data_IF_707975733934
#
_entry.id   IF_707975733934
#
_cell.length_a   1.000
_cell.length_b   1.000
_cell.length_c   1.000
_cell.angle_alpha   90.00
_cell.angle_beta   90.00
_cell.angle_gamma   90.00
#
_symmetry.space_group_name_H-M   'P 1'
#
loop_
_entity.id
_entity.type
_entity.pdbx_description
1 polymer ?
#
# COMPACT_ATOMS: atom_id res chain seq x y z
N UNK A 1 6.50 0.38 17.49
CA UNK A 1 5.25 -0.13 16.74
C UNK A 1 4.24 -0.11 17.76
N UNK A 2 4.20 -0.84 18.99
CA UNK A 2 3.19 -0.65 20.08
C UNK A 2 2.72 0.81 20.72
N UNK A 3 4.19 1.55 21.03
CA UNK A 3 3.86 3.31 21.12
C UNK A 3 3.07 4.23 20.49
N UNK A 4 3.64 4.09 19.21
CA UNK A 4 2.33 4.75 18.21
C UNK A 4 1.01 4.59 18.66
N UNK A 5 1.00 3.31 18.44
CA UNK A 5 -0.27 2.82 18.41
C UNK A 5 -1.77 3.60 19.44
N UNK A 6 -0.24 3.39 20.32
CA UNK A 6 -0.98 3.92 21.92
C UNK A 6 -1.48 5.40 21.88
N UNK A 7 -0.52 6.27 21.48
CA UNK A 7 -0.76 7.38 21.21
C UNK A 7 -2.07 7.49 19.97
N UNK A 8 -2.01 7.19 19.21
CA UNK A 8 -2.95 7.15 18.07
C UNK A 8 -4.21 6.71 18.80
N UNK A 9 -4.13 6.00 20.20
CA UNK A 9 -5.26 5.02 20.29
C UNK A 9 -5.86 6.37 21.58
N UNK A 10 -4.89 7.09 21.91
CA UNK A 10 -5.24 8.33 23.23
C UNK A 10 -5.91 9.12 22.06
N UNK A 11 -5.43 9.75 21.26
CA UNK A 11 -5.78 10.38 20.29
C UNK A 11 -7.44 10.23 19.79
N UNK A 12 -7.57 9.29 19.25
CA UNK A 12 -9.31 8.35 19.11
C UNK A 12 -10.05 8.46 20.00
N UNK A 13 -9.70 8.09 21.67
CA UNK A 13 -10.10 8.34 22.29
C UNK A 13 -10.76 9.56 22.80
N UNK A 14 -9.91 10.43 22.84
CA UNK A 14 -10.24 11.69 23.03
C UNK A 14 -10.61 12.73 22.22
N UNK A 15 -10.97 12.25 20.63
CA UNK A 15 -11.52 12.16 19.85
C UNK A 15 -13.46 12.43 20.19
N UNK A 16 -13.30 10.88 20.64
CA UNK A 16 -14.61 10.14 20.98
C UNK A 16 -15.61 10.91 22.04
N UNK A 17 -14.11 10.68 22.94
CA UNK A 17 -14.86 11.51 24.48
C UNK A 17 -15.64 13.40 24.48
N UNK A 18 -14.91 13.65 23.34
CA UNK A 18 -14.71 15.38 23.04
C UNK A 18 -16.56 15.04 22.29
N UNK A 19 -16.35 14.37 21.30
CA UNK A 19 -18.07 14.40 20.49
C UNK A 19 -18.69 13.90 21.39
N UNK A 20 -18.69 13.30 22.31
CA UNK A 20 -19.67 12.69 23.67
C UNK A 20 -20.30 13.59 24.50
N UNK A 21 -18.93 14.69 24.28
CA UNK A 21 -19.21 15.32 25.71
C UNK A 21 -19.65 17.05 25.41
N UNK A 22 -19.21 17.57 23.84
CA UNK A 22 -19.09 19.07 23.29
C UNK A 22 -20.20 18.48 22.41
N UNK A 23 -20.68 17.90 21.92
CA UNK A 23 -21.24 18.12 20.46
C UNK A 23 -22.92 18.43 21.29
N UNK A 24 -23.32 19.34 21.67
CA UNK A 24 -24.65 19.88 22.13
C UNK A 24 -25.36 20.80 20.54
N UNK A 25 -26.82 20.74 20.80
CA UNK A 25 -27.33 21.85 19.90
C UNK A 25 -27.14 21.09 18.43
N UNK A 26 -27.78 19.88 18.27
CA UNK A 26 -27.81 19.12 16.91
C UNK A 26 -26.77 18.11 16.61
N UNK A 27 -25.98 18.38 16.89
CA UNK A 27 -24.98 17.77 16.08
C UNK A 27 -24.36 15.74 16.57
N UNK A 28 -24.75 15.90 17.64
CA UNK A 28 -25.08 14.65 18.32
C UNK A 28 -26.18 13.87 18.44
N UNK A 29 -26.66 13.14 18.00
CA UNK A 29 -27.92 12.49 17.73
C UNK A 29 -27.86 11.23 18.89
N UNK A 30 -27.21 10.41 18.66
CA UNK A 30 -27.11 9.41 20.23
C UNK A 30 -25.56 9.29 20.74
N UNK A 31 -25.48 9.10 21.76
CA UNK A 31 -23.52 8.90 22.25
C UNK A 31 -23.12 7.69 21.71
N UNK A 32 -21.60 7.77 21.50
CA UNK A 32 -21.17 6.53 21.03
C UNK A 32 -20.70 5.54 22.17
N UNK A 33 -20.97 4.69 21.70
CA UNK A 33 -21.04 3.73 22.98
C UNK A 33 -19.01 3.34 22.98
N UNK A 34 -18.56 2.73 23.94
CA UNK A 34 -17.55 2.91 24.47
C UNK A 34 -17.14 1.05 23.25
N UNK A 35 -18.04 0.17 23.75
CA UNK A 35 -17.65 -1.48 22.70
C UNK A 35 -17.60 -0.70 21.42
N UNK A 36 -18.53 0.06 21.31
CA UNK A 36 -18.56 0.32 19.13
C UNK A 36 -17.60 1.73 18.95
N UNK A 37 -16.66 2.23 19.58
CA UNK A 37 -15.55 2.93 19.79
C UNK A 37 -14.31 2.31 19.28
N UNK A 38 -14.47 1.20 20.04
CA UNK A 38 -12.88 0.61 20.01
C UNK A 38 -13.16 -0.20 19.07
N UNK A 39 -14.21 -1.07 18.54
CA UNK A 39 -14.59 -1.94 17.36
C UNK A 39 -14.14 -1.09 16.09
N UNK A 40 -14.46 0.24 16.33
CA UNK A 40 -14.32 0.83 14.82
C UNK A 40 -12.74 1.31 15.00
N UNK A 41 -11.95 1.69 15.91
CA UNK A 41 -10.81 1.94 15.93
C UNK A 41 -9.45 0.44 15.45
N UNK A 42 -9.89 -0.28 15.81
CA UNK A 42 -9.60 -2.01 15.11
C UNK A 42 -9.57 -2.23 14.03
N UNK A 43 -11.08 -1.77 13.70
CA UNK A 43 -10.81 -1.81 11.70
C UNK A 43 -9.59 -0.89 11.23
N UNK A 44 -9.47 0.19 11.70
CA UNK A 44 -8.91 1.31 11.43
C UNK A 44 -7.44 1.22 11.61
N UNK A 45 -6.86 0.54 12.69
CA UNK A 45 -5.59 -0.17 12.39
C UNK A 45 -5.57 -1.35 11.88
N UNK A 46 -6.19 -2.04 11.45
CA UNK A 46 -6.17 -3.25 10.40
C UNK A 46 -6.20 -2.78 9.23
N UNK A 47 -6.75 -1.54 9.11
CA UNK A 47 -6.63 -1.11 7.51
C UNK A 47 -5.41 -0.37 7.25
N UNK A 48 -5.02 0.74 8.05
CA UNK A 48 -3.71 1.14 8.04
C UNK A 48 -2.60 0.18 8.03
N UNK A 49 -2.62 -1.20 9.02
CA UNK A 49 -1.41 -1.98 8.75
C UNK A 49 -1.23 -3.37 7.47
N UNK A 50 -2.46 -3.13 6.30
CA UNK A 50 -2.44 -3.34 5.01
C UNK A 50 -0.96 -3.92 4.79
N UNK A 51 -0.69 -5.39 4.02
CA UNK A 51 0.73 -5.18 3.60
C UNK A 51 1.16 -4.50 2.45
N UNK A 52 0.78 -3.75 1.74
CA UNK A 52 0.75 -2.72 0.33
C UNK A 52 0.75 -1.28 0.52
N UNK A 53 0.63 -0.77 2.16
CA UNK A 53 0.69 0.20 2.18
C UNK A 53 2.45 0.66 2.80
N UNK A 54 3.27 1.06 2.17
CA UNK A 54 4.60 1.77 2.49
C UNK A 54 5.00 3.17 3.41
N UNK A 55 3.72 3.97 2.58
CA UNK A 55 3.73 5.31 2.95
C UNK A 55 2.45 5.48 3.71
N UNK A 56 1.51 5.25 3.31
CA UNK A 56 0.19 5.43 3.97
C UNK A 56 -0.73 4.24 4.88
N UNK A 57 0.20 4.11 5.79
CA UNK A 57 0.40 3.57 6.92
C UNK A 57 0.58 3.92 8.50
N UNK A 58 0.03 3.11 9.49
CA UNK A 58 0.16 3.38 10.96
C UNK A 58 1.10 4.64 11.30
N UNK A 59 2.64 5.02 10.54
CA UNK A 59 3.48 5.92 10.69
C UNK A 59 2.76 7.38 10.19
N UNK A 60 2.05 6.92 8.72
CA UNK A 60 1.39 8.31 8.33
C UNK A 60 0.64 8.77 9.54
N UNK A 61 -0.53 7.89 9.48
CA UNK A 61 -1.58 8.72 10.85
C UNK A 61 -1.27 8.81 12.14
N UNK A 62 -0.18 8.06 12.05
CA UNK A 62 0.69 8.74 13.75
C UNK A 62 1.22 10.29 13.68
N UNK A 63 2.21 10.49 12.05
CA UNK A 63 2.26 11.95 11.72
C UNK A 63 1.60 13.00 12.04
N UNK A 64 0.35 12.59 11.52
CA UNK A 64 -0.57 13.54 11.08
C UNK A 64 -1.31 14.00 12.29
N UNK A 65 -1.63 13.02 13.38
CA UNK A 65 -2.10 13.19 15.01
C UNK A 65 -1.20 13.88 15.23
N UNK A 66 0.31 13.91 15.31
CA UNK A 66 1.54 14.64 16.25
C UNK A 66 1.11 16.06 15.55
N UNK A 67 0.70 16.37 14.51
CA UNK A 67 1.00 17.69 13.54
C UNK A 67 -0.33 17.91 14.18
N UNK A 68 -1.80 17.92 14.52
CA UNK A 68 -2.26 18.54 15.09
C UNK A 68 -2.09 18.88 16.20
N UNK A 69 -1.16 18.55 17.00
CA UNK A 69 -0.75 19.29 18.33
C UNK A 69 0.42 20.49 18.19
N UNK A 70 0.36 20.89 16.72
CA UNK A 70 1.73 21.51 16.86
C UNK A 70 0.76 23.40 17.03
N UNK A 71 1.34 24.22 17.48
CA UNK A 71 0.81 25.67 17.91
C UNK A 71 0.12 26.22 16.85
N UNK A 72 0.97 26.06 15.49
CA UNK A 72 0.47 27.04 14.47
C UNK A 72 -0.59 27.00 14.07
N UNK A 73 -1.63 25.31 14.29
CA UNK A 73 -2.83 25.18 14.13
C UNK A 73 -3.48 25.81 15.45
N UNK A 74 -3.28 26.58 16.47
CA UNK A 74 -4.39 26.92 17.27
C UNK A 74 -4.10 28.57 17.37
N UNK A 75 -2.77 28.94 16.84
CA UNK A 75 -3.00 30.76 17.27
C UNK A 75 -4.12 31.13 15.87
N UNK A 76 -4.67 30.33 14.99
CA UNK A 76 -5.97 31.19 14.57
C UNK A 76 -7.00 31.55 15.38
N UNK A 77 -7.60 32.35 15.61
CA UNK A 77 -9.16 32.54 16.13
C UNK A 77 -9.90 31.57 16.40
N UNK A 78 -9.93 30.34 15.70
CA UNK A 78 -10.67 29.24 15.93
C UNK A 78 -10.89 28.11 16.82
N UNK A 79 -9.87 28.74 17.99
CA UNK A 79 -9.81 27.71 19.35
C UNK A 79 -10.71 28.03 20.05
N UNK A 80 -11.94 28.54 19.72
CA UNK A 80 -13.05 27.88 20.89
C UNK A 80 -13.51 27.33 20.27
N UNK A 81 -13.88 26.37 19.48
CA UNK A 81 -14.34 24.97 18.99
C UNK A 81 -13.75 23.62 19.10
N UNK A 82 -13.48 22.96 20.25
CA UNK A 82 -13.37 21.58 20.56
C UNK A 82 -13.91 20.75 19.33
N UNK A 83 -15.20 21.38 18.93
CA UNK A 83 -15.88 20.90 17.81
C UNK A 83 -15.17 20.65 16.45
N UNK A 84 -14.23 21.54 16.42
CA UNK A 84 -13.60 21.75 15.08
C UNK A 84 -12.41 20.59 15.18
N UNK A 85 -11.58 20.52 16.20
CA UNK A 85 -10.46 19.94 16.31
C UNK A 85 -11.46 18.16 16.17
N UNK A 86 -11.91 17.94 16.61
CA UNK A 86 -12.71 16.49 16.56
C UNK A 86 -13.38 16.34 15.06
N UNK A 87 -13.37 17.33 14.14
CA UNK A 87 -13.99 17.04 13.03
C UNK A 87 -12.21 16.83 11.83
N UNK A 88 -11.40 17.65 12.74
CA UNK A 88 -10.14 17.23 12.09
C UNK A 88 -9.59 15.90 11.99
N UNK A 89 -9.62 15.11 13.28
CA UNK A 89 -9.22 14.41 13.86
C UNK A 89 -9.96 13.54 13.20
N UNK A 90 -11.34 13.36 13.38
CA UNK A 90 -12.16 12.41 12.70
C UNK A 90 -11.92 12.03 11.04
N UNK A 91 -11.28 13.39 10.42
CA UNK A 91 -11.12 13.32 9.20
C UNK A 91 -9.67 12.77 8.70
N UNK A 92 -8.34 12.80 9.61
CA UNK A 92 -7.22 12.50 9.81
C UNK A 92 -8.08 10.47 9.63
N UNK A 93 -8.42 10.29 10.59
CA UNK A 93 -8.64 8.73 10.58
C UNK A 93 -9.10 8.01 9.66
N UNK A 94 -9.94 8.86 8.53
CA UNK A 94 -10.43 8.10 7.32
C UNK A 94 -10.02 8.59 5.73
N UNK A 95 -9.40 9.57 6.03
CA UNK A 95 -9.18 10.06 4.68
C UNK A 95 -8.40 9.23 3.85
N UNK A 96 -7.19 8.49 4.27
CA UNK A 96 -6.93 7.36 3.61
C UNK A 96 -7.46 5.54 3.96
N UNK A 97 -8.71 5.88 4.82
CA UNK A 97 -8.85 4.16 5.37
C UNK A 97 -9.43 3.24 4.82
N UNK A 98 -9.82 3.61 2.84
CA UNK A 98 -9.79 3.01 1.84
C UNK A 98 -8.75 3.17 0.91
N UNK A 99 -7.20 2.78 0.75
CA UNK A 99 -5.86 2.92 0.09
C UNK A 99 -5.86 1.64 -1.14
N UNK A 100 -6.87 1.62 -2.22
CA UNK A 100 -6.42 1.25 -3.73
C UNK A 100 -5.28 1.49 -4.46
N UNK A 101 -4.20 1.44 -4.85
CA UNK A 101 -3.52 2.40 -5.83
C UNK A 101 -3.89 2.34 -7.27
N UNK A 102 -4.76 1.29 -7.42
CA UNK A 102 -5.30 1.02 -9.20
C UNK A 102 -6.89 1.82 -9.41
N UNK A 103 -6.85 2.48 -8.13
CA UNK A 103 -8.43 3.03 -8.20
C UNK A 103 -8.25 4.76 -8.04
N UNK A 104 -9.27 5.23 -8.33
CA UNK A 104 -9.47 6.52 -8.28
C UNK A 104 -10.24 7.22 -7.34
N UNK A 105 -11.27 6.20 -6.63
CA UNK A 105 -12.26 6.50 -5.89
C UNK A 105 -11.91 6.34 -4.16
N UNK A 106 -10.79 6.20 -3.96
CA UNK A 106 -10.33 5.46 -2.37
C UNK A 106 -11.12 6.81 -1.36
N UNK A 107 -10.95 7.90 -1.70
CA UNK A 107 -11.66 8.97 -1.22
C UNK A 107 -13.36 8.51 -0.91
N UNK A 108 -14.33 8.99 -1.94
CA UNK A 108 -15.54 8.44 -1.97
C UNK A 108 -15.75 7.46 -0.63
N UNK A 109 -14.72 6.32 -1.17
CA UNK A 109 -15.37 5.10 -0.19
C UNK A 109 -14.73 5.25 0.86
N UNK A 110 -13.72 5.64 1.33
CA UNK A 110 -13.19 6.15 2.38
C UNK A 110 -14.75 7.25 3.34
N UNK A 111 -15.16 7.74 2.74
CA UNK A 111 -16.22 8.59 3.08
C UNK A 111 -17.30 8.12 3.36
N UNK A 112 -17.83 6.87 2.26
CA UNK A 112 -18.99 5.95 2.60
C UNK A 112 -18.78 5.17 3.87
N UNK A 113 -17.73 4.25 3.82
CA UNK A 113 -17.08 3.95 5.56
C UNK A 113 -17.66 4.94 6.56
N UNK A 114 -16.84 6.16 6.74
CA UNK A 114 -17.14 7.01 8.02
C UNK A 114 -18.74 7.07 7.96
N UNK A 115 -19.15 7.49 7.09
CA UNK A 115 -20.34 7.78 7.08
C UNK A 115 -21.31 6.66 7.37
N UNK A 116 -21.10 5.21 7.52
CA UNK A 116 -21.77 4.00 7.88
C UNK A 116 -21.62 4.08 9.19
N UNK A 117 -20.10 4.39 9.55
CA UNK A 117 -20.03 4.15 11.11
C UNK A 117 -20.69 4.91 11.84
N UNK A 118 -20.68 6.33 11.44
CA UNK A 118 -20.82 7.52 12.05
C UNK A 118 -22.40 7.96 12.36
N UNK A 119 -23.44 8.03 10.78
CA UNK A 119 -25.09 8.49 10.39
C UNK A 119 -25.82 8.10 11.56
N UNK A 120 -25.43 7.14 12.81
CA UNK A 120 -26.30 7.06 13.83
C UNK A 120 -26.31 8.07 14.94
N UNK A 121 -24.74 8.53 14.78
CA UNK A 121 -24.66 9.58 16.27
C UNK A 121 -24.34 10.51 15.76
N UNK A 122 -23.68 10.97 14.81
CA UNK A 122 -23.51 12.86 14.37
C UNK A 122 -24.77 12.80 13.11
N UNK A 123 -24.89 14.26 13.59
CA UNK A 123 -25.18 15.04 12.54
C UNK A 123 -25.28 14.91 10.92
N UNK A 124 -25.67 15.26 9.91
CA UNK A 124 -25.72 15.13 8.35
C UNK A 124 -24.61 16.87 8.46
N UNK A 125 -24.28 17.68 9.10
CA UNK A 125 -24.08 18.80 9.27
C UNK A 125 -22.54 18.59 9.55
N UNK A 126 -22.08 17.80 11.03
CA UNK A 126 -21.02 17.44 11.35
C UNK A 126 -20.34 16.78 10.78
N UNK A 127 -21.18 15.72 9.68
CA UNK A 127 -20.71 14.43 8.63
C UNK A 127 -20.05 15.46 7.55
N UNK A 128 -20.69 16.20 6.95
CA UNK A 128 -20.54 17.54 5.74
C UNK A 128 -18.99 17.54 5.84
N UNK A 129 -18.60 18.51 6.85
CA UNK A 129 -17.71 18.89 7.13
C UNK A 129 -16.06 17.86 6.53
N UNK A 130 -16.62 17.12 7.66
CA UNK A 130 -15.65 15.78 7.85
C UNK A 130 -15.62 15.00 6.25
N UNK A 131 -16.81 14.59 5.31
CA UNK A 131 -17.18 14.30 3.73
C UNK A 131 -15.92 15.25 3.21
N UNK A 132 -16.28 16.45 3.00
CA UNK A 132 -15.97 17.74 2.07
C UNK A 132 -13.88 17.32 2.45
N UNK A 133 -13.78 17.08 3.61
CA UNK A 133 -12.10 17.22 3.69
C UNK A 133 -11.41 15.99 3.37
N UNK A 134 -12.19 14.92 4.07
CA UNK A 134 -11.62 13.96 3.11
C UNK A 134 -11.60 13.92 1.53
N UNK A 135 -12.62 14.06 1.02
CA UNK A 135 -12.94 14.24 -0.59
C UNK A 135 -11.59 15.66 -0.81
N UNK A 136 -11.07 16.50 -0.66
CA UNK A 136 -10.45 17.32 -0.73
C UNK A 136 -8.82 16.96 -0.72
N UNK A 137 -8.84 16.10 -0.64
CA UNK A 137 -7.55 15.25 -0.31
C UNK A 137 -6.96 14.92 -1.40
N UNK A 138 -7.27 15.04 -2.56
CA UNK A 138 -7.03 15.05 -4.18
C UNK A 138 -6.45 16.17 -4.45
N UNK A 139 -7.13 16.92 -3.76
CA UNK A 139 -6.05 18.71 -3.97
C UNK A 139 -4.68 18.58 -2.84
N UNK A 140 -3.62 19.16 -4.08
CA UNK A 140 -2.35 19.19 -3.42
C UNK A 140 -2.30 20.40 -2.31
N UNK A 141 -2.97 21.86 -2.74
CA UNK A 141 -3.00 22.86 -2.21
C UNK A 141 -4.32 22.88 -1.63
N UNK A 142 -5.25 23.83 -0.26
CA UNK A 142 -6.20 24.27 -0.26
C UNK A 142 -5.94 25.29 0.72
N UNK A 143 -6.84 25.99 0.51
CA UNK A 143 -6.43 27.84 1.35
C UNK A 143 -7.36 27.42 2.42
N UNK A 144 -7.13 28.67 3.29
CA UNK A 144 -8.19 28.61 4.59
C UNK A 144 -9.99 28.99 4.36
N UNK A 145 -9.72 29.83 3.37
CA UNK A 145 -11.08 30.50 2.81
C UNK A 145 -11.89 28.95 2.16
N UNK A 146 -11.17 27.94 1.98
CA UNK A 146 -11.84 27.11 1.53
C UNK A 146 -12.91 25.94 2.51
N UNK A 147 -12.52 26.37 3.79
CA UNK A 147 -12.79 25.38 4.61
C UNK A 147 -11.85 25.26 5.33
N UNK A 148 -12.09 25.85 7.06
CA UNK A 148 -10.48 25.16 7.88
C UNK A 148 -10.25 23.55 8.26
N UNK A 149 -11.34 22.64 8.66
CA UNK A 149 -11.35 21.28 8.08
C UNK A 149 -10.19 21.37 7.26
N UNK A 150 -11.05 21.23 5.85
CA UNK A 150 -10.52 21.11 4.43
C UNK A 150 -8.63 21.62 4.68
N UNK A 151 -8.51 22.63 5.24
CA UNK A 151 -6.90 23.36 5.39
C UNK A 151 -6.04 22.73 5.88
N UNK A 152 -6.72 22.51 7.24
CA UNK A 152 -5.45 21.72 8.23
C UNK A 152 -5.56 20.34 7.77
N UNK A 153 -6.53 19.65 7.16
CA UNK A 153 -5.73 18.18 6.60
C UNK A 153 -5.31 18.29 5.55
N UNK A 154 -5.83 18.90 4.60
CA UNK A 154 -4.56 19.28 3.73
C UNK A 154 -3.00 19.55 3.95
N UNK A 155 -3.26 20.69 4.61
CA UNK A 155 -1.81 21.06 4.95
C UNK A 155 -0.73 19.71 5.99
N UNK A 156 -1.19 19.31 6.66
CA UNK A 156 -0.87 18.04 7.37
C UNK A 156 -0.44 16.28 6.55
N UNK A 157 -1.02 16.17 5.57
CA UNK A 157 -1.46 15.28 4.63
C UNK A 157 -0.20 15.74 3.05
N UNK A 158 -0.34 16.78 2.57
CA UNK A 158 0.66 17.03 2.07
C UNK A 158 2.04 17.97 1.97
N UNK A 159 2.32 17.70 3.54
CA UNK A 159 3.25 18.75 4.28
C UNK A 159 5.00 18.30 3.65
N UNK A 160 5.04 16.68 3.22
CA UNK A 160 6.08 16.08 2.66
C UNK A 160 6.51 17.02 1.22
N UNK A 161 5.24 17.51 0.78
CA UNK A 161 5.82 17.98 -0.27
C UNK A 161 6.39 19.59 -0.52
N UNK A 162 6.45 19.74 0.77
CA UNK A 162 7.41 21.40 1.03
C UNK A 162 8.83 21.10 1.62
N UNK A 163 9.16 19.44 2.05
CA UNK A 163 10.21 19.45 2.45
C UNK A 163 11.33 19.79 1.67
N UNK A 164 12.88 20.48 2.44
CA UNK A 164 13.93 20.35 1.96
C UNK A 164 14.74 19.66 1.86
N UNK A 165 14.58 18.46 2.71
CA UNK A 165 15.51 17.55 2.79
C UNK A 165 15.28 16.43 1.65
N UNK A 166 16.08 15.95 1.06
CA UNK A 166 15.77 15.31 -0.32
C UNK A 166 15.95 13.99 0.15
N UNK A 167 16.65 13.50 1.58
CA UNK A 167 16.50 11.99 1.94
C UNK A 167 15.34 11.76 1.94
N UNK A 168 14.28 13.00 3.07
CA UNK A 168 13.04 12.53 3.46
C UNK A 168 12.21 12.47 1.59
N UNK A 169 12.78 13.43 0.88
CA UNK A 169 11.95 13.10 -0.36
C UNK A 169 11.92 11.79 -1.35
N UNK A 170 13.09 11.32 -0.69
CA UNK A 170 13.75 10.06 -1.74
C UNK A 170 13.13 8.87 -1.04
N UNK A 171 13.05 9.02 0.31
CA UNK A 171 12.55 8.04 1.05
C UNK A 171 10.47 7.71 0.87
N UNK A 172 9.58 8.82 0.83
CA UNK A 172 8.46 9.13 0.25
C UNK A 172 8.34 8.55 -0.97
N UNK A 173 9.11 8.79 -1.67
CA UNK A 173 9.16 8.39 -2.79
C UNK A 173 9.47 6.83 -3.26
N UNK A 174 10.21 6.59 -2.50
CA UNK A 174 10.57 5.10 -2.35
C UNK A 174 9.12 4.08 -2.16
N UNK A 175 8.94 4.59 -0.70
CA UNK A 175 7.81 4.40 -0.40
C UNK A 175 6.52 3.99 -1.24
N UNK A 176 5.99 4.96 -2.18
CA UNK A 176 4.91 5.81 -3.17
C UNK A 176 5.32 5.04 -4.05
N UNK A 177 6.49 4.17 -4.24
CA UNK A 177 7.12 3.39 -5.50
C UNK A 177 6.35 1.74 -4.95
N UNK A 178 6.92 1.65 -4.06
CA UNK A 178 6.66 0.27 -3.07
C UNK A 178 5.05 0.10 -2.83
N UNK A 179 4.07 0.73 -2.97
CA UNK A 179 2.69 1.13 -3.00
C UNK A 179 2.00 0.88 -4.64
N UNK A 180 2.43 1.40 -5.47
CA UNK A 180 2.48 1.37 -6.66
C UNK A 180 3.09 0.20 -8.31
N UNK A 181 3.31 -1.24 -7.01
CA UNK A 181 3.80 -1.89 -7.46
C UNK A 181 3.24 -2.97 -8.65
N UNK A 182 1.52 -2.80 -8.48
CA UNK A 182 1.23 -3.19 -9.78
C UNK A 182 0.78 -2.67 -11.01
N UNK A 183 2.16 -1.83 -10.78
CA UNK A 183 1.94 -0.95 -12.51
C UNK A 183 3.70 -1.34 -12.52
N UNK A 184 3.71 -1.29 -14.33
CA UNK A 184 5.13 -1.03 -15.17
C UNK A 184 5.74 0.32 -14.26
N UNK A 185 7.13 0.37 -14.28
CA UNK A 185 7.87 1.43 -13.98
C UNK A 185 7.48 2.45 -15.36
N UNK A 186 7.50 2.20 -16.16
CA UNK A 186 6.82 3.10 -17.34
C UNK A 186 5.78 3.94 -16.78
N UNK A 187 4.51 3.26 -16.96
CA UNK A 187 3.40 3.65 -15.89
C UNK A 187 3.13 4.43 -15.00
N UNK A 188 4.01 4.03 -14.14
CA UNK A 188 4.71 4.55 -12.61
C UNK A 188 5.08 6.09 -12.76
N UNK A 189 6.07 6.06 -13.58
CA UNK A 189 7.15 7.36 -13.88
C UNK A 189 6.44 8.49 -14.49
N UNK A 190 5.73 7.97 -15.31
CA UNK A 190 4.93 9.13 -16.14
C UNK A 190 3.76 9.95 -15.79
N UNK A 191 2.87 8.56 -14.29
CA UNK A 191 1.92 9.37 -13.57
C UNK A 191 2.60 10.01 -12.56
N UNK A 192 3.64 9.41 -12.16
CA UNK A 192 4.69 10.21 -10.69
C UNK A 192 4.83 11.55 -11.34
N UNK A 193 5.80 11.30 -12.57
CA UNK A 193 6.23 13.38 -13.15
C UNK A 193 5.45 14.06 -13.49
N UNK A 194 4.18 13.29 -13.54
CA UNK A 194 2.92 14.72 -13.65
C UNK A 194 2.59 15.05 -12.39
N UNK A 195 2.26 14.58 -11.27
CA UNK A 195 1.96 14.49 -9.65
C UNK A 195 2.88 15.46 -9.44
N UNK A 196 4.68 14.92 -9.31
CA UNK A 196 5.30 15.75 -8.69
C UNK A 196 5.71 17.18 -9.38
N UNK A 197 5.51 17.57 -10.75
CA UNK A 197 5.30 18.49 -11.38
C UNK A 197 4.25 18.99 -11.29
N UNK A 198 3.00 19.10 -10.95
CA UNK A 198 1.96 20.11 -10.14
C UNK A 198 2.51 19.90 -8.77
N UNK A 199 3.04 19.73 -8.44
CA UNK A 199 3.47 19.49 -6.53
C UNK A 199 4.45 21.43 -7.04
N UNK A 200 5.33 20.79 -7.98
CA UNK A 200 6.19 22.31 -7.71
C UNK A 200 5.44 23.30 -8.55
N UNK A 201 4.70 23.03 -9.27
CA UNK A 201 3.97 24.26 -9.86
C UNK A 201 3.20 24.98 -8.30
N UNK A 202 2.48 24.16 -7.84
CA UNK A 202 1.58 24.83 -6.80
C UNK A 202 2.63 25.49 -5.62
N UNK A 203 3.71 24.11 -5.11
CA UNK A 203 5.01 25.16 -3.93
C UNK A 203 6.10 25.51 -4.13
N UNK A 204 6.39 25.62 -5.23
CA UNK A 204 7.87 25.86 -5.83
C UNK A 204 8.83 25.53 -5.05
N UNK A 205 8.80 24.84 -4.77
CA UNK A 205 9.98 23.94 -4.05
C UNK A 205 11.04 22.98 -5.06
N UNK A 206 11.98 23.77 -5.29
CA UNK A 206 12.52 23.16 -6.34
C UNK A 206 13.39 21.79 -6.19
N UNK A 207 13.35 21.11 -4.77
CA UNK A 207 13.76 19.88 -4.66
C UNK A 207 12.73 18.76 -5.58
N UNK A 208 11.58 19.30 -5.56
CA UNK A 208 10.58 18.12 -6.59
C UNK A 208 11.12 18.05 -7.49
N UNK A 209 11.97 19.25 -8.59
CA UNK A 209 11.95 19.18 -9.65
C UNK A 209 13.50 18.22 -9.87
N UNK A 210 14.46 18.15 -8.66
CA UNK A 210 15.40 17.22 -8.67
C UNK A 210 14.75 15.34 -8.19
N UNK A 211 13.65 15.60 -7.64
CA UNK A 211 12.88 14.31 -7.55
C UNK A 211 12.49 13.91 -8.98
N UNK A 212 11.61 14.89 -9.32
CA UNK A 212 11.64 14.51 -11.15
C UNK A 212 12.54 13.76 -12.03
N UNK A 213 13.77 14.42 -11.47
CA UNK A 213 14.68 14.14 -12.48
C UNK A 213 15.31 12.69 -12.13
N UNK A 214 15.06 12.57 -10.83
CA UNK A 214 15.93 11.36 -10.04
C UNK A 214 14.63 9.72 -10.79
N UNK A 215 13.26 10.35 -10.55
CA UNK A 215 12.52 9.54 -10.96
C UNK A 215 12.79 9.15 -12.98
N UNK A 216 12.90 10.11 -13.34
CA UNK A 216 12.96 9.91 -14.85
C UNK A 216 14.14 8.54 -15.25
N UNK A 217 15.28 9.10 -14.64
CA UNK A 217 16.73 8.80 -15.04
C UNK A 217 17.14 7.51 -13.82
N UNK A 218 16.23 7.01 -13.15
CA UNK A 218 15.73 5.79 -12.04
C UNK A 218 15.59 4.48 -13.53
N UNK A 219 16.55 3.57 -12.87
CA UNK A 219 16.24 2.15 -13.63
C UNK A 219 16.18 1.21 -12.15
N UNK A 220 15.19 1.07 -11.75
CA UNK A 220 15.03 0.11 -10.75
C UNK A 220 15.14 -1.14 -10.50
N UNK A 221 16.03 -1.61 -9.56
CA UNK A 221 15.99 -3.22 -9.23
C UNK A 221 15.31 -3.99 -9.19
N UNK A 222 14.81 -5.00 -10.08
CA UNK A 222 13.85 -5.58 -10.19
C UNK A 222 14.16 -7.28 -9.78
N UNK A 223 13.76 -7.71 -8.73
CA UNK A 223 13.40 -9.32 -8.30
C UNK A 223 12.56 -10.08 -9.48
N UNK A 224 12.71 -10.52 -10.67
CA UNK A 224 11.84 -11.26 -11.49
C UNK A 224 11.81 -12.77 -10.88
N UNK A 225 10.32 -12.76 -10.09
CA UNK A 225 10.45 -14.27 -9.12
C UNK A 225 9.18 -15.11 -10.39
N UNK A 226 9.68 -16.16 -10.86
CA UNK A 226 9.42 -16.83 -12.34
C UNK A 226 9.02 -18.34 -11.30
N UNK A 227 7.86 -18.68 -11.49
CA UNK A 227 7.41 -19.74 -11.79
C UNK A 227 6.17 -20.52 -12.31
N UNK A 228 5.50 -21.43 -12.13
CA UNK A 228 4.23 -22.06 -12.24
C UNK A 228 3.04 -21.24 -12.08
N UNK A 229 3.48 -20.83 -10.24
CA UNK A 229 2.60 -21.03 -9.74
C UNK A 229 1.34 -21.44 -9.40
N UNK A 230 0.73 -22.54 -9.56
CA UNK A 230 -0.25 -23.04 -9.86
C UNK A 230 -0.64 -24.27 -8.59
N UNK A 231 -1.10 -23.96 -7.79
CA UNK A 231 -1.36 -22.39 -6.90
C UNK A 231 -0.36 -21.56 -6.75
N UNK A 232 -0.18 -20.23 -6.68
CA UNK A 232 0.28 -19.86 -5.55
C UNK A 232 0.32 -20.23 -4.44
N UNK A 233 1.56 -20.18 -3.41
CA UNK A 233 1.23 -20.67 -2.10
C UNK A 233 1.79 -20.13 -0.56
N UNK A 234 1.98 -20.00 0.72
CA UNK A 234 2.65 -19.82 1.79
C UNK A 234 3.90 -19.88 1.48
N UNK A 235 4.55 -20.77 0.93
CA UNK A 235 5.77 -20.67 0.52
C UNK A 235 6.51 -19.83 -0.19
N UNK A 236 5.65 -19.55 -1.35
CA UNK A 236 6.02 -18.59 -2.52
C UNK A 236 6.12 -17.51 -1.76
N UNK A 237 5.03 -17.10 -0.85
CA UNK A 237 5.21 -15.70 -0.52
C UNK A 237 5.85 -16.13 0.58
N UNK A 238 6.54 -16.29 1.21
CA UNK A 238 7.32 -16.49 2.25
C UNK A 238 8.73 -15.84 1.03
N UNK A 239 9.18 -16.14 0.27
CA UNK A 239 10.00 -15.99 -0.84
C UNK A 239 9.69 -14.85 -1.43
N UNK A 240 8.19 -14.19 -1.41
CA UNK A 240 8.02 -12.99 -2.06
C UNK A 240 8.83 -11.80 -0.74
N UNK A 241 8.38 -12.54 0.09
CA UNK A 241 8.45 -11.30 1.68
C UNK A 241 9.97 -11.25 1.79
N UNK A 242 10.52 -11.93 1.54
CA UNK A 242 12.21 -11.74 1.83
C UNK A 242 12.82 -11.19 0.22
N UNK A 243 12.22 -11.38 -1.00
CA UNK A 243 12.99 -10.65 -1.84
C UNK A 243 12.39 -9.31 -1.90
N UNK A 244 11.43 -9.05 -1.28
CA UNK A 244 10.96 -7.35 -0.85
C UNK A 244 11.87 -6.82 -0.24
N UNK A 245 12.34 -7.20 0.56
CA UNK A 245 13.94 -6.85 1.13
C UNK A 245 15.06 -6.41 0.53
N UNK A 246 15.04 -6.97 -0.47
CA UNK A 246 16.53 -7.14 -1.56
C UNK A 246 16.34 -6.26 -2.65
N UNK A 247 14.79 -6.12 -2.92
CA UNK A 247 14.80 -5.29 -4.51
C UNK A 247 13.57 -4.03 -3.84
N UNK A 248 13.77 -2.91 -5.23
CA UNK A 248 12.66 -2.18 -5.29
C UNK A 248 11.60 -2.39 -5.64
N UNK A 249 11.71 -3.25 -6.29
CA UNK A 249 10.28 -4.07 -6.76
C UNK A 249 10.32 -5.93 -7.84
N UNK A 250 9.59 -6.38 -6.81
CA UNK A 250 9.18 -7.85 -7.23
C UNK A 250 7.94 -7.71 -8.14
N UNK A 251 8.41 -8.74 -9.34
CA UNK A 251 7.59 -8.82 -10.57
C UNK A 251 7.56 -10.39 -10.36
N UNK A 252 5.89 -10.26 -10.03
CA UNK A 252 5.39 -12.38 -10.81
C UNK A 252 5.58 -12.83 -11.98
N UNK A 253 6.59 -13.64 -12.48
CA UNK A 253 6.71 -14.66 -13.97
C UNK A 253 6.17 -15.68 -13.94
N UNK A 254 5.00 -15.70 -14.95
CA UNK A 254 4.25 -16.85 -14.99
C UNK A 254 4.38 -17.37 -15.55
N UNK A 255 4.78 -18.98 -15.90
CA UNK A 255 5.00 -19.61 -16.99
C UNK A 255 4.22 -20.43 -17.39
N UNK A 256 3.43 -19.83 -18.88
CA UNK A 256 2.63 -20.68 -19.20
C UNK A 256 3.29 -21.88 -20.14
N UNK A 257 3.47 -23.27 -20.01
CA UNK A 257 3.86 -24.35 -21.25
C UNK A 257 2.67 -24.56 -21.91
N UNK A 258 2.38 -24.13 -23.55
CA UNK A 258 1.39 -24.30 -24.18
C UNK A 258 0.85 -25.78 -24.34
N UNK A 259 1.86 -26.74 -24.40
CA UNK A 259 1.39 -28.03 -24.33
C UNK A 259 0.91 -29.00 -22.89
N UNK A 260 0.72 -28.32 -21.87
CA UNK A 260 0.66 -28.62 -20.87
C UNK A 260 -1.32 -28.19 -20.69
N UNK A 261 -1.76 -27.73 -22.12
CA UNK A 261 -3.24 -26.92 -22.03
C UNK A 261 -3.45 -26.23 -20.98
N UNK A 262 -3.10 -25.62 -20.43
CA UNK A 262 -3.73 -24.78 -19.45
C UNK A 262 -5.04 -23.76 -19.56
N UNK A 263 -5.97 -25.04 -19.30
CA UNK A 263 -7.88 -23.97 -19.76
C UNK A 263 -7.96 -23.95 -17.98
N UNK A 264 -7.72 -23.24 -17.55
CA UNK A 264 -7.89 -22.85 -16.05
C UNK A 264 -7.52 -21.41 -16.03
N UNK A 265 -7.77 -20.58 -16.21
CA UNK A 265 -7.36 -19.47 -15.31
C UNK A 265 -7.42 -19.08 -13.75
N UNK A 266 -7.93 -20.48 -13.06
CA UNK A 266 -8.28 -20.33 -11.65
C UNK A 266 -7.17 -20.10 -10.94
N UNK A 267 -5.98 -20.26 -11.43
CA UNK A 267 -4.78 -19.70 -10.59
C UNK A 267 -4.40 -18.63 -9.93
N UNK A 268 -5.11 -17.28 -11.33
CA UNK A 268 -4.85 -15.79 -10.66
C UNK A 268 -5.19 -15.48 -9.30
N UNK A 269 -6.45 -16.42 -8.79
CA UNK A 269 -7.05 -15.89 -7.58
C UNK A 269 -6.33 -16.23 -6.63
N UNK A 270 -4.83 -16.68 -6.72
CA UNK A 270 -4.43 -17.38 -5.54
C UNK A 270 -2.75 -16.51 -5.62
N UNK A 271 -2.93 -15.38 -6.78
CA UNK A 271 -1.67 -14.80 -6.98
C UNK A 271 -1.76 -13.51 -5.99
N UNK A 272 -0.56 -13.22 -5.36
CA UNK A 272 -0.76 -11.78 -4.40
C UNK A 272 -1.28 -10.58 -5.17
N UNK A 273 -2.21 -10.00 -4.54
CA UNK A 273 -3.13 -8.71 -5.33
C UNK A 273 -1.68 -7.63 -4.95
N UNK A 274 -1.87 -5.90 -5.23
CA UNK A 274 -0.85 -5.09 -5.37
C UNK A 274 0.51 -5.42 -5.88
N UNK A 275 0.65 -6.75 -7.21
CA UNK A 275 1.95 -6.81 -7.57
C UNK A 275 1.82 -7.08 -9.04
N UNK A 276 2.91 -6.86 -9.59
CA UNK A 276 3.10 -6.50 -11.19
C UNK A 276 3.33 -8.18 -11.02
N UNK A 277 2.06 -8.86 -12.30
CA UNK A 277 2.29 -9.90 -12.82
C UNK A 277 2.16 -10.22 -14.60
N UNK A 278 3.13 -11.04 -14.92
CA UNK A 278 3.84 -11.27 -16.42
C UNK A 278 3.38 -12.42 -16.63
N UNK A 279 2.68 -12.74 -17.29
CA UNK A 279 2.56 -14.64 -17.85
C UNK A 279 3.34 -14.37 -19.49
N UNK A 280 4.36 -15.52 -19.17
CA UNK A 280 5.04 -15.73 -21.09
C UNK A 280 4.78 -17.27 -21.05
N UNK A 281 5.06 -17.13 -22.42
CA UNK A 281 4.84 -18.73 -22.93
C UNK A 281 6.34 -18.48 -24.15
N UNK A 282 7.23 -18.15 -23.74
CA UNK A 282 8.43 -18.19 -24.47
C UNK A 282 9.62 -18.59 -23.49
N UNK A 283 10.76 -17.85 -24.07
CA UNK A 283 11.84 -18.29 -23.21
C UNK A 283 11.80 -17.07 -22.18
N UNK A 284 12.26 -17.59 -21.00
CA UNK A 284 12.35 -16.41 -19.76
C UNK A 284 13.28 -15.46 -20.47
N UNK A 285 14.28 -15.91 -20.63
CA UNK A 285 15.43 -14.63 -21.48
C UNK A 285 14.86 -13.63 -22.56
N UNK A 286 13.83 -13.72 -23.34
CA UNK A 286 13.16 -13.15 -24.05
C UNK A 286 12.40 -12.02 -22.71
N UNK A 287 11.49 -12.49 -21.91
CA UNK A 287 11.09 -11.50 -21.07
C UNK A 287 12.14 -10.95 -20.05
N UNK A 288 13.35 -11.35 -19.96
CA UNK A 288 14.32 -10.40 -18.95
C UNK A 288 14.53 -9.35 -20.06
N UNK A 289 14.92 -10.05 -21.05
CA UNK A 289 15.44 -8.38 -22.26
C UNK A 289 14.45 -7.45 -22.84
N UNK A 290 13.36 -7.80 -22.33
CA UNK A 290 11.63 -7.01 -22.48
C UNK A 290 12.27 -6.08 -20.89
N UNK A 291 12.00 -6.60 -19.84
CA UNK A 291 11.92 -6.01 -19.00
C UNK A 291 13.87 -4.72 -18.35
N UNK A 292 14.40 -5.34 -19.19
CA UNK A 292 15.47 -4.87 -19.19
C UNK A 292 15.36 -3.31 -19.76
N UNK A 293 14.46 -3.32 -20.28
CA UNK A 293 14.08 -1.38 -21.17
C UNK A 293 13.67 -0.87 -20.05
N UNK A 294 13.65 -0.67 -19.27
CA UNK A 294 12.96 -0.13 -18.25
C UNK A 294 13.51 -0.60 -16.01
N UNK A 295 14.14 -1.02 -16.45
CA UNK A 295 14.49 -2.23 -14.80
C UNK A 295 16.21 -2.79 -14.94
N UNK A 296 16.36 -2.97 -14.45
CA UNK A 296 18.17 -3.76 -13.64
C UNK A 296 17.21 -5.24 -12.75
N UNK A 297 17.22 -5.98 -14.30
CA UNK A 297 16.39 -7.54 -13.57
C UNK A 297 17.23 -8.34 -13.02
N UNK A 298 16.65 -9.15 -12.28
CA UNK A 298 17.79 -10.14 -11.67
C UNK A 298 16.16 -11.47 -11.19
N UNK A 299 17.02 -12.39 -11.98
CA UNK A 299 15.80 -13.74 -11.44
C UNK A 299 15.84 -13.74 -10.46
N UNK A 300 14.87 -14.48 -9.54
CA UNK A 300 14.77 -14.87 -8.37
C UNK A 300 14.08 -16.53 -8.40
N UNK A 301 14.97 -17.13 -7.68
CA UNK A 301 14.57 -18.88 -7.39
C UNK A 301 14.23 -19.09 -5.99
N UNK A 302 12.98 -19.79 -5.33
CA UNK A 302 12.98 -20.44 -4.17
C UNK A 302 13.52 -21.43 -4.00
N UNK A 303 14.65 -22.13 -2.80
CA UNK A 303 15.12 -23.25 -2.53
C UNK A 303 14.25 -23.63 -1.40
N UNK A 304 14.16 -25.00 -1.02
CA UNK A 304 12.97 -25.45 -0.20
C UNK A 304 14.51 -26.71 0.49
N UNK A 305 15.34 -27.23 -0.50
CA UNK A 305 16.45 -28.09 0.16
C UNK A 305 16.80 -28.82 -0.94
N UNK A 306 17.68 -29.44 -0.87
CA UNK A 306 19.15 -29.81 -1.83
C UNK A 306 19.17 -29.81 -3.34
N UNK A 307 17.98 -30.52 -3.45
CA UNK A 307 17.22 -31.45 -4.85
C UNK A 307 16.95 -29.90 -5.54
N UNK A 308 16.31 -28.87 -4.93
CA UNK A 308 16.00 -27.65 -5.38
C UNK A 308 17.24 -26.98 -6.10
N UNK A 309 18.18 -26.98 -5.15
CA UNK A 309 19.27 -26.76 -6.02
C UNK A 309 20.21 -26.73 -6.85
N UNK A 310 20.05 -28.55 -6.87
CA UNK A 310 20.48 -29.18 -8.05
C UNK A 310 19.79 -28.52 -9.52
N UNK A 311 18.42 -28.91 -9.39
CA UNK A 311 17.59 -28.50 -10.34
C UNK A 311 17.80 -27.38 -10.64
N UNK A 312 18.09 -25.92 -9.90
CA UNK A 312 18.46 -24.69 -10.37
C UNK A 312 19.93 -24.37 -10.76
N UNK A 313 20.84 -25.14 -10.60
CA UNK A 313 21.79 -24.95 -10.97
C UNK A 313 22.08 -25.40 -12.52
N UNK A 314 21.44 -26.80 -13.03
CA UNK A 314 21.15 -26.98 -14.14
C UNK A 314 20.61 -25.75 -14.79
N UNK A 315 19.41 -25.39 -14.43
CA UNK A 315 18.33 -24.27 -14.77
C UNK A 315 19.81 -23.13 -15.29
N UNK A 316 20.03 -22.69 -14.38
CA UNK A 316 20.81 -21.33 -14.80
C UNK A 316 22.33 -21.80 -15.66
N UNK A 317 22.44 -22.77 -15.75
CA UNK A 317 23.89 -23.57 -16.64
C UNK A 317 22.86 -23.20 -18.05
N UNK A 318 21.81 -23.58 -18.13
CA UNK A 318 21.04 -23.43 -19.61
C UNK A 318 21.17 -22.11 -19.53
N UNK A 319 20.88 -21.51 -18.93
CA UNK A 319 20.30 -19.78 -19.15
C UNK A 319 21.39 -19.25 -19.25
N UNK A 320 22.65 -19.40 -18.95
CA UNK A 320 24.08 -19.00 -19.61
C UNK A 320 24.40 -19.23 -21.02
N UNK A 321 23.95 -20.32 -21.47
CA UNK A 321 24.18 -20.64 -22.50
C UNK A 321 23.63 -20.21 -23.78
N UNK A 322 21.90 -19.71 -23.59
CA UNK A 322 21.26 -18.87 -23.95
C UNK A 322 21.65 -17.73 -24.02
N UNK A 323 22.14 -17.03 -23.48
CA UNK A 323 22.35 -15.49 -22.97
C UNK A 323 23.73 -15.37 -22.10
N UNK A 324 24.66 -14.18 -22.56
CA UNK A 324 25.92 -13.65 -21.98
C UNK A 324 25.83 -13.58 -21.04
N UNK A 325 24.97 -12.65 -19.85
CA UNK A 325 24.61 -12.44 -18.77
C UNK A 325 23.12 -12.24 -18.37
N UNK A 326 23.11 -13.47 -16.75
CA UNK A 326 21.53 -13.47 -15.99
C UNK A 326 21.90 -13.40 -14.89
N UNK A 327 21.73 -12.04 -14.06
CA UNK A 327 21.26 -11.97 -13.03
C UNK A 327 20.37 -12.88 -12.07
N UNK A 328 20.95 -13.64 -11.14
CA UNK A 328 19.83 -14.53 -10.31
C UNK A 328 20.25 -14.44 -8.87
N UNK A 329 19.14 -14.76 -8.22
CA UNK A 329 19.35 -15.02 -6.63
C UNK A 329 18.78 -16.10 -6.26
N UNK A 330 19.00 -16.85 -5.05
CA UNK A 330 18.37 -17.80 -4.74
C UNK A 330 18.37 -17.81 -3.42
N UNK A 331 16.90 -18.11 -3.03
CA UNK A 331 16.17 -17.48 -1.51
C UNK A 331 15.59 -18.75 -0.93
N UNK A 332 16.20 -19.11 0.42
CA UNK A 332 16.22 -20.08 0.52
C UNK A 332 14.97 -19.88 1.79
N UNK A 333 13.79 -20.71 1.59
CA UNK A 333 12.40 -20.27 2.29
C UNK A 333 12.91 -20.98 3.82
N UNK A 334 12.12 -20.47 4.76
CA UNK A 334 11.31 -20.92 6.16
C UNK A 334 11.15 -22.41 5.84
N UNK A 335 11.79 -23.11 6.98
CA UNK A 335 12.02 -24.53 7.88
C UNK A 335 10.44 -24.85 7.77
N UNK A 336 9.46 -24.09 7.96
CA UNK A 336 7.76 -24.06 8.22
C UNK A 336 7.40 -24.56 6.75
N UNK A 337 8.06 -23.66 5.80
CA UNK A 337 7.26 -23.96 4.44
C UNK A 337 7.96 -25.13 3.63
N UNK A 338 8.84 -25.82 4.34
CA UNK A 338 9.56 -26.36 3.34
C UNK A 338 8.62 -28.06 3.02
N UNK A 339 8.13 -28.51 3.82
CA UNK A 339 6.96 -29.50 3.28
C UNK A 339 5.58 -28.87 1.83
N UNK A 340 5.90 -27.62 1.91
CA UNK A 340 4.60 -26.97 0.59
C UNK A 340 5.14 -26.97 -0.53
N UNK A 341 3.67 -27.52 -1.27
CA UNK A 341 4.54 -27.57 -2.75
C UNK A 341 2.96 -27.49 -3.48
N UNK A 342 3.04 -26.56 -4.72
CA UNK A 342 1.96 -26.28 -5.47
C UNK A 342 1.13 -27.77 -5.98
N UNK A 343 2.15 -29.21 -6.00
CA UNK A 343 1.74 -30.15 -6.19
C UNK A 343 0.93 -31.14 -4.96
N UNK A 344 1.38 -30.95 -4.33
CA UNK A 344 0.86 -30.95 -2.16
C UNK A 344 -0.45 -30.68 -2.63
N UNK A 345 -0.87 -29.10 -2.54
CA UNK A 345 -1.68 -28.53 -2.51
C UNK A 345 -2.96 -29.57 -3.54
N UNK A 346 -2.67 -29.36 -4.94
CA UNK A 346 -3.36 -29.68 -5.72
C UNK A 346 -3.86 -31.41 -5.51
N UNK A 347 -3.03 -32.06 -4.66
CA UNK A 347 -3.16 -33.41 -4.46
C UNK A 347 -4.69 -33.28 -3.14
N UNK A 348 -4.19 -32.54 -2.47
CA UNK A 348 -5.39 -32.71 -1.06
C UNK A 348 -6.60 -31.22 -1.55
N UNK A 349 -6.65 -30.71 -2.41
CA UNK A 349 -7.79 -30.39 -3.41
C UNK A 349 -8.55 -31.71 -3.54
N UNK A 350 -8.61 -32.16 -3.66
CA UNK A 350 -9.22 -33.37 -4.44
C UNK A 350 -9.86 -34.18 -2.64
N UNK A 351 -9.57 -34.15 -1.72
CA UNK A 351 -9.75 -35.03 -0.84
C UNK A 351 -10.54 -34.24 0.23
N UNK A 352 -9.98 -32.71 0.52
CA UNK A 352 -10.48 -32.33 1.58
C UNK A 352 -10.15 -30.61 1.58
N UNK A 353 -10.81 -29.78 2.51
CA UNK A 353 -10.47 -28.17 2.51
C UNK A 353 -9.59 -27.82 3.29
N UNK A 354 -8.29 -28.72 3.73
CA UNK A 354 -7.34 -28.69 4.57
C UNK A 354 -6.31 -28.10 3.51
N UNK A 355 -6.25 -28.09 1.95
CA UNK A 355 -5.60 -26.95 1.13
C UNK A 355 -6.17 -25.32 1.71
N UNK A 356 -6.60 -25.02 1.95
CA UNK A 356 -6.95 -23.84 1.96
C UNK A 356 -5.82 -22.69 3.17
N UNK A 357 -5.42 -24.05 3.87
CA UNK A 357 -4.01 -22.97 5.02
C UNK A 357 -3.10 -22.77 4.27
N UNK A 358 -2.86 -23.36 3.40
CA UNK A 358 -1.69 -23.40 2.30
C UNK A 358 -1.41 -22.54 1.50
N UNK A 359 -2.47 -21.80 0.79
CA UNK A 359 -2.70 -20.71 0.28
C UNK A 359 -2.78 -19.35 0.40
N UNK A 360 -2.78 -18.22 -0.55
CA UNK A 360 -2.95 -16.78 -0.26
C UNK A 360 -4.38 -16.36 -0.91
N UNK A 361 -5.20 -15.61 -0.40
CA UNK A 361 -6.30 -14.96 -1.33
C UNK A 361 -7.22 -16.61 -1.59
N UNK A 362 -8.69 -16.04 -2.72
CA UNK A 362 -9.51 -17.02 -2.79
C UNK A 362 -10.69 -17.88 -2.26
N UNK A 363 -10.61 -16.84 -1.14
CA UNK A 363 -11.90 -17.65 -0.31
C UNK A 363 -12.95 -16.65 0.07
N UNK A 364 -13.11 -15.35 -1.46
CA UNK A 364 -14.09 -14.47 -0.98
C UNK A 364 -15.40 -15.09 -2.18
#
# INVERSE_FOLDING_TARGET
>A
MNDKIEFIKLAWDSCIDGINSFCKGGDLKNKIPEEYSEKIFNKIIEKYSEPHRYWHNIDHLYKLIEGTLEKEFFECDYQHSKHFIMKVVLAIFYHDYVYEPEKSNNEEKSVKEMSNDFYEYLSNTFLSDVKEAILNTKNLVTKPEDGIVKYILSKLDTDIIYSSDMNELLYWENCIFKEYQIYSYSKYRDGRIKFLTKAYIETKNRKLLELVEFVNNRKPRVGLYVGSFNPFHVGHNNILKQADKLFDKVIIGVGINPDKGRKNEDYKKYLPEYREIVEYSSLVTELIKKLEEDYDVTIIRGLRNASDLEYEKNYISTLKDLTNEVKYVMILSDVEFHHVSSSMIRGLMKFTDSWKQYVIGGYK
#
